data_IF_168116565897
#
_entry.id   IF_168116565897
#
_cell.length_a   1.000
_cell.length_b   1.000
_cell.length_c   1.000
_cell.angle_alpha   90.00
_cell.angle_beta   90.00
_cell.angle_gamma   90.00
#
_symmetry.space_group_name_H-M   'P 1'
#
loop_
_entity.id
_entity.type
_entity.pdbx_description
1 polymer ?
#
# COMPACT_ATOMS: atom_id res chain seq x y z
N UNK A 1 -12.27 -12.78 18.98
CA UNK A 1 -11.82 -11.15 19.18
C UNK A 1 -12.98 -10.66 19.24
N UNK A 2 -12.51 -9.55 20.23
CA UNK A 2 -13.79 -8.25 20.61
C UNK A 2 -14.13 -7.83 19.39
N UNK A 3 -15.30 -7.27 19.13
CA UNK A 3 -16.15 -6.40 18.41
C UNK A 3 -15.06 -5.00 18.56
N UNK A 4 -15.02 -4.10 17.58
CA UNK A 4 -14.10 -2.86 17.72
C UNK A 4 -15.20 -1.79 17.95
N UNK A 5 -14.55 -1.48 19.14
CA UNK A 5 -15.76 -0.37 20.21
C UNK A 5 -15.80 0.90 18.67
N UNK A 6 -15.13 1.40 18.33
CA UNK A 6 -15.55 2.14 17.29
C UNK A 6 -16.28 2.06 16.04
N UNK A 7 -16.48 0.97 16.01
CA UNK A 7 -17.06 -0.10 14.33
C UNK A 7 -18.38 0.53 14.67
N UNK A 8 -18.81 1.10 12.91
CA UNK A 8 -19.86 1.52 12.90
C UNK A 8 -19.57 3.61 13.05
N UNK A 9 -18.67 4.28 13.94
CA UNK A 9 -18.46 5.76 13.75
C UNK A 9 -17.17 5.62 13.13
N UNK A 10 -16.10 5.11 13.47
CA UNK A 10 -15.12 5.25 12.79
C UNK A 10 -14.77 5.26 11.27
N UNK A 11 -14.37 5.71 10.72
CA UNK A 11 -14.73 5.56 9.13
C UNK A 11 -13.33 4.64 8.41
N UNK A 12 -12.55 3.85 9.01
CA UNK A 12 -11.63 2.72 8.21
C UNK A 12 -11.95 1.72 8.37
N UNK A 13 -13.51 1.30 9.15
CA UNK A 13 -13.70 -0.25 8.02
C UNK A 13 -15.48 0.25 7.95
N UNK A 14 -15.72 -0.50 6.80
CA UNK A 14 -17.23 -0.92 6.37
C UNK A 14 -17.72 -2.18 6.84
N UNK A 15 -17.01 -3.04 7.18
CA UNK A 15 -17.41 -4.34 7.68
C UNK A 15 -16.72 -4.96 9.25
N UNK A 16 -17.35 -5.82 10.08
CA UNK A 16 -17.24 -5.94 11.33
C UNK A 16 -16.33 -7.36 10.99
N UNK A 17 -15.15 -7.25 10.68
CA UNK A 17 -13.88 -8.15 10.64
C UNK A 17 -14.39 -9.61 11.14
N UNK A 18 -14.91 -9.34 12.55
CA UNK A 18 -15.10 -10.39 13.57
C UNK A 18 -16.57 -11.25 13.40
N UNK A 19 -17.45 -10.65 12.40
CA UNK A 19 -18.33 -11.37 11.95
C UNK A 19 -18.30 -12.30 11.32
N UNK A 20 -19.54 -13.56 11.31
CA UNK A 20 -19.29 -14.69 10.62
C UNK A 20 -19.11 -14.59 9.40
N UNK A 21 -19.87 -13.70 8.77
CA UNK A 21 -20.42 -13.28 7.45
C UNK A 21 -19.48 -12.39 6.76
N UNK A 22 -18.34 -12.15 7.60
CA UNK A 22 -17.72 -11.19 7.05
C UNK A 22 -16.89 -11.47 5.57
N UNK A 23 -16.28 -12.48 5.37
CA UNK A 23 -15.92 -13.08 4.05
C UNK A 23 -16.96 -12.81 3.16
N UNK A 24 -18.45 -13.38 3.31
CA UNK A 24 -19.01 -13.26 2.66
C UNK A 24 -19.78 -11.82 2.02
N UNK A 25 -19.84 -11.23 3.05
CA UNK A 25 -20.24 -9.49 2.66
C UNK A 25 -19.18 -8.85 1.89
N UNK A 26 -18.01 -9.06 2.37
CA UNK A 26 -16.40 -8.55 1.65
C UNK A 26 -16.43 -9.53 -0.02
N UNK A 27 -16.93 -10.47 -0.06
CA UNK A 27 -16.62 -10.98 -1.43
C UNK A 27 -17.93 -10.62 -2.87
N UNK A 28 -18.68 -10.14 -1.71
CA UNK A 28 -19.90 -9.63 -2.54
C UNK A 28 -19.62 -7.99 -3.05
N UNK A 29 -18.42 -7.30 -2.43
CA UNK A 29 -17.92 -6.21 -3.03
C UNK A 29 -17.35 -6.50 -4.58
N UNK A 30 -16.80 -7.66 -4.93
CA UNK A 30 -16.51 -7.74 -6.68
C UNK A 30 -17.67 -8.39 -7.60
N UNK A 31 -18.52 -7.43 -7.98
CA UNK A 31 -19.47 -7.97 -8.50
C UNK A 31 -19.35 -7.74 -9.94
N UNK A 32 -18.23 -7.10 -10.11
CA UNK A 32 -17.64 -7.09 -11.49
C UNK A 32 -16.35 -7.70 -11.98
N UNK A 33 -16.20 -8.55 -11.10
CA UNK A 33 -14.85 -9.12 -11.02
C UNK A 33 -14.69 -10.66 -10.62
N UNK A 34 -14.20 -11.60 -12.03
CA UNK A 34 -15.20 -12.73 -11.45
C UNK A 34 -13.63 -13.78 -11.42
N UNK A 35 -13.23 -14.00 -9.89
CA UNK A 35 -11.99 -14.77 -9.50
C UNK A 35 -11.60 -15.83 -10.14
N UNK A 36 -10.64 -16.41 -10.79
CA UNK A 36 -10.36 -17.27 -11.46
C UNK A 36 -9.84 -18.69 -10.20
N UNK A 37 -9.36 -18.17 -8.51
CA UNK A 37 -8.50 -19.18 -7.47
C UNK A 37 -9.57 -18.12 -6.09
N UNK A 38 -9.59 -18.88 -5.11
CA UNK A 38 -10.18 -18.68 -4.18
C UNK A 38 -9.07 -17.81 -3.51
N UNK A 39 -9.64 -16.29 -3.37
CA UNK A 39 -9.07 -15.78 -2.45
C UNK A 39 -8.47 -15.57 -1.09
N UNK A 40 -7.21 -14.79 -0.78
CA UNK A 40 -6.11 -14.34 -0.04
C UNK A 40 -6.48 -13.77 1.05
N UNK A 41 -7.11 -14.36 1.96
CA UNK A 41 -7.62 -13.46 3.43
C UNK A 41 -6.45 -13.24 4.15
N UNK A 42 -5.88 -11.79 4.44
CA UNK A 42 -5.29 -11.54 5.72
C UNK A 42 -5.67 -11.25 6.80
N UNK A 43 -4.56 -11.95 8.04
CA UNK A 43 -5.37 -11.56 9.55
C UNK A 43 -5.65 -10.27 9.63
N UNK A 44 -7.04 -10.22 10.40
CA UNK A 44 -6.98 -8.56 11.39
C UNK A 44 -5.70 -8.67 12.39
N UNK A 45 -5.39 -7.32 12.72
CA UNK A 45 -4.27 -6.86 13.82
C UNK A 45 -2.78 -6.77 13.38
N UNK A 46 -2.79 -6.85 12.06
CA UNK A 46 -1.53 -7.51 11.29
C UNK A 46 -0.94 -5.78 10.36
N UNK A 47 -1.88 -4.81 10.41
CA UNK A 47 -1.93 -3.74 9.26
C UNK A 47 -0.78 -2.66 9.95
N UNK A 48 -0.05 -2.63 9.46
CA UNK A 48 1.95 -1.84 10.06
C UNK A 48 1.84 -0.41 9.42
N UNK A 49 0.76 0.20 8.85
CA UNK A 49 0.72 1.47 8.34
C UNK A 49 -0.74 2.27 8.23
N UNK A 50 -0.88 2.91 9.48
CA UNK A 50 -2.10 3.72 9.27
C UNK A 50 -1.86 5.35 8.60
N UNK A 51 -3.19 6.22 8.65
CA UNK A 51 -3.00 7.69 8.18
C UNK A 51 -4.21 7.98 9.80
N UNK A 52 -3.69 8.64 10.17
CA UNK A 52 -4.76 9.57 11.33
C UNK A 52 -5.01 10.76 10.77
N UNK A 53 -5.89 11.55 10.80
CA UNK A 53 -5.87 12.62 10.75
C UNK A 53 -6.19 13.70 12.19
N UNK A 54 -5.47 15.11 12.12
CA UNK A 54 -5.43 15.74 13.62
C UNK A 54 -6.46 17.23 13.00
N UNK A 55 -7.06 18.01 13.78
CA UNK A 55 -7.73 18.96 14.17
C UNK A 55 -8.13 19.69 15.23
N UNK A 56 -7.84 21.20 15.43
CA UNK A 56 -8.57 21.73 16.44
C UNK A 56 -8.49 20.86 17.55
N UNK A 57 -6.74 19.96 18.33
CA UNK A 57 -6.50 19.21 19.14
C UNK A 57 -6.87 18.28 19.40
N UNK A 58 -7.92 17.83 18.70
CA UNK A 58 -7.82 16.38 18.20
C UNK A 58 -7.04 15.50 17.41
N UNK A 59 -7.10 14.42 17.69
CA UNK A 59 -6.20 13.23 16.92
C UNK A 59 -6.89 11.93 16.97
N UNK A 60 -7.14 11.15 16.13
CA UNK A 60 -7.22 10.21 15.57
C UNK A 60 -8.05 9.50 13.89
N UNK A 61 -8.93 8.82 14.02
CA UNK A 61 -9.56 8.79 12.43
C UNK A 61 -10.67 9.41 12.03
N UNK A 62 -11.18 10.04 10.79
CA UNK A 62 -12.20 10.36 10.89
C UNK A 62 -13.62 9.16 10.60
N UNK A 63 -14.27 9.75 11.13
CA UNK A 63 -15.64 9.15 11.48
C UNK A 63 -16.35 8.62 9.91
N UNK A 64 -16.57 7.98 9.92
CA UNK A 64 -17.68 7.69 8.68
C UNK A 64 -18.37 8.19 7.52
N UNK A 65 -18.06 8.82 6.33
CA UNK A 65 -18.53 9.87 6.09
C UNK A 65 -18.61 11.38 6.45
N UNK A 66 -17.93 11.51 7.19
CA UNK A 66 -17.86 12.77 7.71
C UNK A 66 -16.43 13.68 8.00
N UNK A 67 -15.87 14.68 8.41
CA UNK A 67 -14.23 15.11 9.10
C UNK A 67 -14.22 15.18 10.52
N UNK A 68 -15.52 14.60 11.01
CA UNK A 68 -15.10 14.60 12.16
C UNK A 68 -14.29 13.65 12.55
N UNK A 69 -13.15 13.88 13.93
CA UNK A 69 -12.26 13.26 14.21
C UNK A 69 -13.14 12.33 15.76
N UNK A 70 -12.56 10.76 15.37
CA UNK A 70 -13.22 9.78 16.12
C UNK A 70 -11.86 9.64 17.19
N UNK A 71 -11.67 9.88 18.04
CA UNK A 71 -10.52 9.88 18.73
C UNK A 71 -9.91 8.55 19.35
N UNK A 72 -9.80 7.54 18.23
CA UNK A 72 -9.16 5.84 18.61
C UNK A 72 -8.23 6.13 19.58
N UNK A 73 -8.00 5.28 20.63
CA UNK A 73 -6.85 5.10 21.69
C UNK A 73 -6.37 3.55 21.29
N UNK A 74 -7.00 2.63 20.61
CA UNK A 74 -6.71 1.19 19.85
C UNK A 74 -7.34 1.09 18.81
N UNK A 75 -6.78 0.04 18.35
CA UNK A 75 -7.44 -0.33 16.74
C UNK A 75 -6.88 -1.96 16.89
N UNK A 76 -7.91 -2.74 16.66
CA UNK A 76 -7.64 -3.98 16.42
C UNK A 76 -7.61 -4.65 15.29
N UNK A 77 -7.32 -3.46 13.94
CA UNK A 77 -6.77 -4.00 13.17
C UNK A 77 -5.21 -3.64 12.84
N UNK A 78 -4.72 -2.75 13.47
CA UNK A 78 -3.16 -2.18 13.54
C UNK A 78 -2.48 -3.38 14.08
N UNK A 79 -0.90 -3.23 14.04
CA UNK A 79 -0.30 -4.02 14.88
C UNK A 79 0.02 -3.10 15.96
N UNK A 80 0.61 -4.71 17.25
CA UNK A 80 0.83 -3.74 18.80
C UNK A 80 1.83 -2.48 18.86
N UNK A 81 2.26 -2.79 17.86
CA UNK A 81 3.32 -1.48 17.97
C UNK A 81 3.00 0.26 17.86
N UNK A 82 2.31 0.29 16.90
CA UNK A 82 1.57 1.15 16.46
C UNK A 82 0.19 1.73 17.61
N UNK A 83 -0.49 0.44 18.21
CA UNK A 83 -1.31 0.49 19.31
C UNK A 83 -0.55 0.87 20.32
N UNK A 84 0.70 0.56 20.59
CA UNK A 84 1.09 1.17 21.54
C UNK A 84 1.31 2.44 21.71
N UNK A 85 1.51 3.06 20.73
CA UNK A 85 1.85 4.49 20.26
C UNK A 85 1.00 5.43 20.36
N UNK A 86 -0.41 5.06 19.97
CA UNK A 86 -1.19 5.97 19.83
C UNK A 86 -1.67 6.69 20.80
N UNK A 87 -1.71 6.12 22.24
CA UNK A 87 -2.35 6.94 23.48
C UNK A 87 -1.04 7.94 23.55
N UNK A 88 -0.29 8.25 22.82
CA UNK A 88 1.16 8.87 23.20
C UNK A 88 0.86 10.07 21.69
N UNK A 89 0.67 9.49 21.25
CA UNK A 89 0.73 10.60 19.65
C UNK A 89 -0.95 11.02 19.91
N UNK A 90 -1.65 10.75 20.33
CA UNK A 90 -3.08 11.15 20.54
C UNK A 90 -2.73 11.96 21.69
N UNK A 91 -1.83 12.52 22.68
CA UNK A 91 -1.84 13.00 23.71
C UNK A 91 -0.43 14.80 23.18
N UNK A 92 -0.38 14.20 21.99
CA UNK A 92 0.80 15.74 22.07
C UNK A 92 -0.44 16.63 21.11
N UNK A 93 0.50 18.02 21.81
CA UNK A 93 -0.30 19.31 21.43
C UNK A 93 -0.50 19.85 19.86
N UNK A 94 -1.45 19.19 19.45
CA UNK A 94 -1.50 18.85 18.24
C UNK A 94 -2.21 20.41 17.79
N UNK A 95 -1.71 21.31 16.56
CA UNK A 95 -1.27 22.15 16.47
C UNK A 95 -2.35 22.35 14.55
N UNK A 96 -2.75 22.95 14.46
CA UNK A 96 -3.41 23.06 12.99
C UNK A 96 -4.54 21.92 12.70
N UNK A 97 -4.27 21.21 11.26
CA UNK A 97 -4.90 20.85 10.85
C UNK A 97 -4.30 19.33 9.45
N UNK A 98 -4.46 18.02 9.72
CA UNK A 98 -3.06 17.80 9.02
C UNK A 98 -3.38 16.28 8.57
N UNK A 99 -2.66 15.15 8.73
CA UNK A 99 -2.39 13.98 8.57
C UNK A 99 -1.05 13.23 9.63
N UNK A 100 -0.92 12.41 10.15
CA UNK A 100 -0.09 11.30 10.90
C UNK A 100 -0.11 10.31 10.46
N UNK A 101 0.92 9.97 9.36
CA UNK A 101 0.98 8.20 8.79
C UNK A 101 2.27 7.84 9.74
N UNK A 102 1.87 7.23 10.46
CA UNK A 102 2.26 5.90 10.80
C UNK A 102 2.76 4.92 10.18
N UNK A 103 4.10 4.19 10.71
CA UNK A 103 4.44 3.23 9.55
C UNK A 103 5.62 2.44 10.50
N UNK A 104 5.30 1.19 10.65
CA UNK A 104 6.09 0.36 11.34
C UNK A 104 7.01 -0.31 10.20
N UNK A 105 8.62 -0.08 10.26
CA UNK A 105 9.50 -0.67 9.36
C UNK A 105 9.75 -1.26 10.43
N UNK A 106 11.35 -1.70 9.49
CA UNK A 106 11.95 -3.39 10.12
C UNK A 106 12.40 -3.05 12.22
N UNK A 107 13.11 -1.84 11.94
CA UNK A 107 13.78 -1.03 13.01
C UNK A 107 12.85 -0.31 13.98
N UNK A 108 11.44 -0.36 14.26
CA UNK A 108 10.83 0.71 14.65
C UNK A 108 10.07 1.55 13.40
N UNK A 109 9.42 2.44 14.55
CA UNK A 109 8.04 3.29 13.65
C UNK A 109 8.71 4.31 13.23
N UNK A 110 8.02 5.10 11.82
CA UNK A 110 8.19 6.29 11.18
C UNK A 110 7.39 6.88 11.26
N UNK A 111 7.18 8.38 12.13
CA UNK A 111 5.88 9.33 11.89
C UNK A 111 6.10 10.10 11.07
N UNK A 112 5.40 10.28 9.92
CA UNK A 112 5.54 11.13 8.97
C UNK A 112 4.22 12.27 9.34
N UNK A 113 4.21 13.44 9.18
CA UNK A 113 2.99 14.45 9.76
C UNK A 113 3.01 15.47 8.75
N UNK A 114 1.50 15.48 8.09
CA UNK A 114 1.99 16.85 7.08
C UNK A 114 0.86 17.83 7.44
N UNK A 115 1.22 18.60 7.72
CA UNK A 115 0.46 19.75 7.93
C UNK A 115 -0.30 21.38 7.19
N UNK A 116 -1.29 21.77 7.49
CA UNK A 116 -1.69 22.68 7.04
C UNK A 116 -0.95 24.05 7.58
N UNK A 117 -0.10 24.15 8.66
CA UNK A 117 0.81 24.94 9.70
C UNK A 117 1.99 24.59 9.25
N UNK A 118 3.26 25.49 8.80
CA UNK A 118 4.30 25.31 8.82
C UNK A 118 5.73 24.55 9.40
N UNK A 119 5.01 25.58 10.99
CA UNK A 119 5.78 25.18 12.07
C UNK A 119 5.12 24.19 13.15
N UNK A 120 6.06 24.18 14.08
CA UNK A 120 5.02 23.05 15.54
C UNK A 120 6.09 24.07 16.74
N UNK A 121 5.15 23.52 17.46
CA UNK A 121 5.41 24.60 18.96
C UNK A 121 6.61 23.81 19.66
N UNK A 122 6.96 24.68 20.45
CA UNK A 122 7.97 24.15 21.54
C UNK A 122 7.71 22.93 22.15
N UNK A 123 6.43 23.29 22.58
CA UNK A 123 5.82 21.94 23.36
C UNK A 123 5.69 20.86 22.50
N UNK A 124 5.48 20.96 21.34
CA UNK A 124 5.04 19.45 20.44
C UNK A 124 6.57 19.32 20.63
N UNK A 125 7.68 19.67 19.89
CA UNK A 125 8.74 19.21 19.74
C UNK A 125 9.23 18.57 21.14
N UNK A 126 9.21 19.05 21.99
CA UNK A 126 9.98 18.52 23.23
C UNK A 126 8.72 17.21 24.08
N UNK A 127 7.66 17.77 23.43
CA UNK A 127 6.62 15.95 23.75
C UNK A 127 6.97 15.09 22.73
N UNK A 128 7.05 15.37 21.25
CA UNK A 128 7.46 14.49 20.36
C UNK A 128 8.89 13.24 20.57
N UNK A 129 9.49 14.32 20.97
CA UNK A 129 11.04 14.00 21.03
C UNK A 129 10.88 12.74 22.22
N UNK A 130 10.29 12.38 23.12
CA UNK A 130 10.01 11.35 24.06
C UNK A 130 9.54 10.21 23.16
N UNK A 131 8.28 10.16 22.21
CA UNK A 131 8.14 9.07 21.40
C UNK A 131 8.56 7.72 21.29
N UNK A 132 8.43 6.63 21.64
CA UNK A 132 9.43 5.57 21.21
C UNK A 132 9.61 4.91 19.73
N UNK A 133 9.75 6.43 18.62
CA UNK A 133 10.26 5.92 17.57
C UNK A 133 11.04 6.04 16.99
N UNK A 134 11.73 5.61 16.34
CA UNK A 134 12.93 5.82 15.07
C UNK A 134 12.83 7.21 14.54
N UNK A 135 11.69 7.74 13.84
CA UNK A 135 12.06 9.47 13.30
C UNK A 135 10.67 9.37 13.34
N UNK A 136 10.43 11.06 13.80
CA UNK A 136 9.45 11.69 13.89
C UNK A 136 9.37 13.02 12.58
N UNK A 137 8.48 13.63 11.59
CA UNK A 137 8.89 14.39 10.18
C UNK A 137 7.56 15.27 10.75
N UNK A 138 7.84 16.73 10.36
CA UNK A 138 6.60 17.63 10.12
C UNK A 138 6.96 18.32 8.56
N UNK A 139 5.94 18.21 8.03
CA UNK A 139 6.41 18.63 6.41
C UNK A 139 7.93 18.40 6.05
N UNK A 140 7.85 16.88 6.13
CA UNK A 140 9.19 16.65 5.52
C UNK A 140 10.74 17.11 6.08
N UNK A 141 10.14 17.89 7.71
CA UNK A 141 11.33 18.37 8.40
C UNK A 141 11.49 17.52 9.37
N UNK A 142 12.93 17.01 9.57
CA UNK A 142 13.07 15.85 11.05
C UNK A 142 12.99 16.77 12.14
N UNK A 143 11.71 16.42 13.08
CA UNK A 143 11.78 16.82 14.00
C UNK A 143 12.54 15.46 15.18
N UNK A 144 12.49 14.66 15.10
CA UNK A 144 14.17 13.91 16.28
C UNK A 144 13.79 12.74 15.12
N UNK A 145 15.53 12.12 15.24
CA UNK A 145 15.65 10.67 14.32
C UNK A 145 16.37 10.14 15.23
N UNK A 146 16.54 8.77 15.94
CA UNK A 146 17.10 8.12 16.86
C UNK A 146 17.74 6.92 15.92
N UNK A 147 17.28 6.31 14.40
CA UNK A 147 18.26 5.76 13.88
C UNK A 147 17.20 5.85 12.63
N UNK A 148 17.76 5.40 11.28
CA UNK A 148 17.56 5.29 10.12
C UNK A 148 16.41 3.82 9.70
N UNK A 149 14.86 4.97 9.20
CA UNK A 149 14.23 3.64 9.09
C UNK A 149 14.54 2.45 8.33
N UNK A 150 14.44 1.67 8.24
CA UNK A 150 14.62 0.27 7.35
C UNK A 150 13.30 -0.77 6.83
N UNK A 151 14.15 -1.12 5.89
CA UNK A 151 12.62 -1.97 5.66
C UNK A 151 13.51 -2.77 4.34
N UNK A 152 13.09 -4.13 4.74
CA UNK A 152 13.89 -5.47 4.05
C UNK A 152 13.21 -6.16 3.22
N UNK A 153 13.37 -6.85 2.10
CA UNK A 153 12.58 -7.44 0.76
C UNK A 153 13.70 -8.27 -0.11
N UNK A 154 13.32 -9.73 0.32
CA UNK A 154 13.67 -10.58 -0.18
C UNK A 154 15.40 -10.74 0.11
N UNK A 155 15.56 -10.21 1.84
CA UNK A 155 17.31 -9.79 2.32
C UNK A 155 17.79 -9.00 1.73
N UNK A 156 17.50 -8.00 1.16
CA UNK A 156 17.98 -6.42 0.88
C UNK A 156 17.54 -5.87 1.46
N UNK A 157 17.99 -5.25 2.25
CA UNK A 157 17.77 -3.74 3.33
C UNK A 157 18.13 -2.27 2.45
N UNK A 158 16.94 -1.76 2.75
CA UNK A 158 16.56 -0.60 1.92
C UNK A 158 16.12 0.45 3.15
N UNK A 159 17.19 1.65 2.85
CA UNK A 159 16.16 2.55 3.64
C UNK A 159 14.83 3.31 3.18
N UNK A 160 14.04 3.34 4.30
CA UNK A 160 12.69 3.89 4.18
C UNK A 160 12.30 5.47 4.04
N UNK A 161 12.42 6.13 2.57
CA UNK A 161 11.95 7.59 2.59
C UNK A 161 10.61 7.84 3.32
N UNK A 162 10.87 8.65 4.46
CA UNK A 162 9.19 9.48 4.62
C UNK A 162 8.14 9.48 3.89
N UNK A 163 7.24 8.56 4.22
CA UNK A 163 6.06 8.67 3.91
C UNK A 163 5.69 7.77 2.68
N UNK A 164 6.80 7.10 2.11
CA UNK A 164 6.72 5.80 1.13
C UNK A 164 6.07 4.94 1.28
N UNK A 165 5.39 4.51 0.01
CA UNK A 165 4.46 3.72 0.15
C UNK A 165 5.07 2.04 1.00
N UNK A 166 3.96 1.49 1.55
CA UNK A 166 4.23 0.07 1.70
C UNK A 166 3.13 -0.60 1.55
N UNK A 167 2.99 -1.99 1.54
CA UNK A 167 1.61 -2.96 1.51
C UNK A 167 1.26 -2.72 3.19
N UNK A 168 0.11 -2.79 2.78
CA UNK A 168 -0.32 -2.22 4.40
C UNK A 168 -0.08 -3.19 5.30
N UNK A 169 0.43 -4.44 5.37
CA UNK A 169 0.89 -5.43 6.02
C UNK A 169 2.12 -6.25 5.20
N UNK A 170 3.00 -6.96 6.39
CA UNK A 170 4.04 -8.06 5.65
C UNK A 170 3.64 -9.03 5.40
N UNK A 171 2.33 -9.66 5.89
CA UNK A 171 1.83 -11.00 5.05
C UNK A 171 1.39 -10.58 3.84
N UNK A 172 0.30 -9.50 3.11
CA UNK A 172 0.25 -9.38 2.48
C UNK A 172 1.13 -9.09 1.22
N UNK A 173 2.44 -8.39 1.18
CA UNK A 173 3.57 -8.44 0.68
C UNK A 173 3.90 -9.17 0.56
N UNK A 174 4.15 -10.62 1.82
CA UNK A 174 4.81 -12.01 1.09
C UNK A 174 4.09 -12.77 0.37
N UNK A 175 2.80 -12.57 0.77
CA UNK A 175 1.45 -13.22 -0.05
C UNK A 175 1.63 -12.70 -1.88
N UNK A 176 1.52 -11.66 -2.30
CA UNK A 176 1.09 -11.26 -3.20
C UNK A 176 3.20 -10.92 -4.21
N UNK A 177 4.02 -10.69 -3.30
CA UNK A 177 5.62 -11.47 -3.55
C UNK A 177 5.67 -13.15 -4.04
N UNK A 178 5.08 -13.41 -3.82
CA UNK A 178 5.39 -15.02 -3.63
C UNK A 178 4.39 -15.53 -5.04
N UNK A 179 3.08 -15.25 -4.93
CA UNK A 179 2.48 -15.36 -6.44
C UNK A 179 3.25 -14.45 -7.71
N UNK A 180 3.87 -13.81 -7.19
CA UNK A 180 4.13 -12.99 -8.80
C UNK A 180 5.83 -13.78 -8.72
N UNK A 181 6.22 -14.28 -7.69
CA UNK A 181 7.29 -15.11 -7.81
C UNK A 181 7.43 -16.31 -8.76
N UNK A 182 6.24 -16.76 -8.21
CA UNK A 182 5.57 -17.90 -9.06
C UNK A 182 5.12 -17.77 -10.37
N UNK A 183 4.41 -16.82 -10.46
CA UNK A 183 3.59 -16.13 -11.73
C UNK A 183 5.30 -15.97 -13.18
N UNK A 184 5.93 -15.27 -12.24
CA UNK A 184 7.40 -15.00 -13.09
C UNK A 184 8.19 -15.99 -13.47
N UNK A 185 7.58 -17.66 -13.43
CA UNK A 185 9.03 -18.59 -13.30
C UNK A 185 8.96 -18.92 -14.83
N UNK A 186 10.03 -19.27 -15.26
CA UNK A 186 10.48 -19.41 -16.74
C UNK A 186 10.96 -18.03 -17.36
N UNK A 187 10.38 -16.98 -16.72
CA UNK A 187 11.06 -15.37 -17.51
C UNK A 187 12.35 -15.36 -17.57
N UNK A 188 12.85 -14.83 -19.08
CA UNK A 188 14.20 -15.02 -18.89
C UNK A 188 14.95 -13.38 -18.02
N UNK A 189 14.01 -12.58 -18.47
CA UNK A 189 14.06 -10.89 -18.29
C UNK A 189 12.95 -10.27 -18.04
N UNK A 190 12.84 -9.99 -16.68
CA UNK A 190 11.62 -9.12 -16.32
C UNK A 190 11.68 -7.55 -15.99
N UNK A 191 10.99 -6.73 -16.31
CA UNK A 191 10.54 -5.49 -16.26
C UNK A 191 9.47 -5.06 -14.66
N UNK A 192 9.97 -4.82 -13.44
CA UNK A 192 9.05 -4.02 -12.23
C UNK A 192 8.40 -2.67 -12.68
N UNK A 193 7.55 -2.53 -12.71
CA UNK A 193 7.03 -1.06 -13.40
C UNK A 193 6.40 -0.73 -11.76
N UNK A 194 6.14 0.68 -11.58
CA UNK A 194 5.78 1.06 -10.34
C UNK A 194 6.45 0.24 -9.24
N UNK A 195 7.69 0.15 -9.37
CA UNK A 195 8.59 -0.94 -8.23
C UNK A 195 8.84 -0.35 -7.09
N UNK A 196 8.12 0.81 -6.93
CA UNK A 196 8.57 1.20 -5.36
C UNK A 196 9.60 0.95 -4.80
N UNK A 197 9.74 0.50 -3.34
CA UNK A 197 10.86 -0.25 -2.84
C UNK A 197 11.81 -1.12 -2.97
N UNK A 198 10.73 -1.82 -4.04
CA UNK A 198 11.75 -3.39 -4.88
C UNK A 198 11.11 -4.64 -4.43
N UNK A 199 9.80 -4.36 -3.87
CA UNK A 199 8.94 -5.63 -3.29
C UNK A 199 9.15 -6.89 -4.16
N UNK A 200 8.98 -6.69 -5.71
CA UNK A 200 8.79 -7.60 -6.81
C UNK A 200 10.26 -7.42 -7.41
N UNK A 201 11.21 -6.26 -7.33
CA UNK A 201 12.34 -6.13 -8.04
C UNK A 201 13.50 -6.98 -7.28
N UNK A 202 13.51 -6.94 -6.43
CA UNK A 202 14.45 -7.69 -5.68
C UNK A 202 14.40 -9.23 -5.96
N UNK A 203 13.34 -9.72 -5.40
CA UNK A 203 12.92 -11.39 -5.52
C UNK A 203 12.60 -11.92 -7.00
N UNK A 204 12.49 -11.05 -7.88
CA UNK A 204 12.72 -11.49 -9.75
C UNK A 204 14.24 -10.88 -10.27
N UNK A 205 14.56 -10.39 -9.34
CA UNK A 205 16.35 -9.79 -10.09
C UNK A 205 15.73 -8.84 -11.11
N UNK A 206 14.58 -8.24 -11.31
CA UNK A 206 14.01 -7.82 -12.16
C UNK A 206 14.43 -6.03 -12.34
N UNK A 207 14.20 -5.55 -13.82
CA UNK A 207 14.95 -4.43 -13.93
C UNK A 207 13.61 -2.87 -13.27
N UNK A 208 13.64 -2.56 -12.31
CA UNK A 208 12.93 -1.89 -11.65
C UNK A 208 12.69 0.09 -12.12
N UNK A 209 11.65 0.40 -12.48
CA UNK A 209 11.17 1.40 -12.60
C UNK A 209 10.40 2.04 -11.90
N UNK A 210 10.01 3.66 -11.68
CA UNK A 210 9.25 3.97 -10.66
C UNK A 210 9.92 5.48 -10.81
N UNK A 211 8.92 6.98 -10.40
CA UNK A 211 9.42 7.98 -10.23
C UNK A 211 10.28 8.08 -8.95
N UNK A 212 10.05 7.09 -7.31
CA UNK A 212 10.66 7.11 -6.21
C UNK A 212 10.72 5.62 -5.96
N UNK A 213 11.90 5.10 -5.23
CA UNK A 213 12.05 4.11 -4.78
C UNK A 213 13.90 3.49 -5.23
N UNK A 214 13.74 2.12 -5.85
CA UNK A 214 15.08 1.87 -5.73
C UNK A 214 15.33 1.71 -7.11
N UNK A 215 14.41 1.50 -7.87
CA UNK A 215 14.36 1.60 -9.60
C UNK A 215 15.05 2.64 -10.68
N UNK A 216 15.12 2.42 -11.52
CA UNK A 216 15.42 3.76 -12.31
C UNK A 216 14.24 5.04 -12.46
N UNK A 217 14.46 6.12 -12.26
CA UNK A 217 13.49 6.88 -12.35
C UNK A 217 13.18 7.60 -13.07
N UNK A 218 12.00 6.80 -13.56
CA UNK A 218 11.00 7.28 -14.55
C UNK A 218 9.40 7.46 -14.19
N UNK A 219 9.03 8.54 -14.65
CA UNK A 219 7.12 8.87 -14.55
C UNK A 219 6.59 7.95 -15.50
N UNK A 220 6.46 6.70 -15.45
CA UNK A 220 5.33 6.15 -16.23
C UNK A 220 4.17 6.62 -16.66
N UNK A 221 3.72 7.42 -16.03
CA UNK A 221 1.95 7.80 -16.82
C UNK A 221 2.28 8.46 -17.85
N UNK A 222 3.49 9.62 -18.13
CA UNK A 222 3.76 10.54 -18.96
C UNK A 222 4.48 9.74 -19.66
N UNK A 223 5.74 8.80 -19.34
CA UNK A 223 6.95 8.54 -20.24
C UNK A 223 6.57 6.95 -19.73
N UNK A 224 5.26 6.20 -20.28
CA UNK A 224 5.63 4.69 -19.95
C UNK A 224 6.96 4.25 -21.06
N UNK A 225 7.34 3.28 -20.73
CA UNK A 225 8.39 1.91 -21.28
C UNK A 225 7.53 2.00 -22.69
N UNK A 226 8.32 2.76 -24.04
CA UNK A 226 7.82 2.05 -25.26
C UNK A 226 7.78 0.41 -25.91
N UNK A 227 7.03 0.47 -27.20
CA UNK A 227 7.18 -0.91 -27.32
C UNK A 227 8.74 -1.36 -27.88
N UNK A 228 9.74 -0.49 -28.26
CA UNK A 228 10.81 -0.38 -28.34
C UNK A 228 11.94 -1.00 -27.52
N UNK A 229 11.47 -0.22 -25.87
CA UNK A 229 12.19 -0.62 -24.53
C UNK A 229 11.55 -1.81 -24.27
N UNK A 230 9.98 -2.22 -24.37
CA UNK A 230 9.52 -3.50 -24.07
C UNK A 230 10.43 -4.92 -24.69
N UNK A 231 10.79 -4.93 -25.85
CA UNK A 231 11.18 -5.92 -26.57
C UNK A 231 12.77 -6.47 -25.74
N UNK A 232 13.05 -6.03 -24.88
CA UNK A 232 14.05 -6.98 -24.17
C UNK A 232 13.35 -7.65 -22.86
N UNK A 233 12.63 -7.57 -22.57
CA UNK A 233 11.56 -8.29 -21.72
C UNK A 233 10.22 -8.98 -22.13
N UNK A 234 10.36 -10.36 -21.59
CA UNK A 234 9.66 -11.31 -21.78
C UNK A 234 8.32 -11.58 -20.54
N UNK A 235 8.26 -10.80 -19.47
CA UNK A 235 7.26 -10.43 -18.26
C UNK A 235 7.78 -9.35 -17.93
N UNK A 236 6.44 -8.62 -17.69
CA UNK A 236 6.39 -7.21 -17.18
C UNK A 236 5.50 -7.20 -15.63
N UNK A 237 5.69 -6.87 -15.05
CA UNK A 237 5.11 -6.40 -13.34
C UNK A 237 4.60 -5.04 -13.07
N UNK A 238 3.64 -5.26 -13.12
CA UNK A 238 2.73 -4.10 -12.64
C UNK A 238 2.36 -4.01 -11.51
N UNK A 239 2.22 -2.95 -10.48
CA UNK A 239 1.63 -2.72 -8.98
C UNK A 239 1.79 -1.23 -9.19
N UNK A 240 0.78 0.08 -10.23
CA UNK A 240 0.26 0.97 -10.11
C UNK A 240 -0.27 1.60 -8.56
N UNK A 241 -0.31 2.93 -8.95
CA UNK A 241 -1.26 3.45 -7.85
C UNK A 241 -2.78 3.27 -8.24
N UNK A 242 -4.13 3.94 -7.60
CA UNK A 242 -5.06 3.72 -7.84
C UNK A 242 -5.48 4.39 -9.16
N UNK A 243 -4.87 4.62 -9.54
CA UNK A 243 -4.50 5.11 -11.03
C UNK A 243 -4.74 4.47 -12.12
N UNK A 244 -4.46 2.84 -12.04
CA UNK A 244 -3.99 2.21 -13.35
C UNK A 244 -2.92 2.50 -13.63
N UNK A 245 -2.46 1.61 -14.70
CA UNK A 245 -1.56 1.67 -15.93
C UNK A 245 -1.92 2.19 -17.39
N UNK A 246 -3.02 2.69 -17.39
CA UNK A 246 -3.47 3.09 -18.78
C UNK A 246 -2.52 3.04 -19.68
N UNK A 247 -1.63 4.27 -19.76
CA UNK A 247 -0.17 4.36 -20.78
C UNK A 247 0.41 2.95 -21.44
N UNK A 248 0.82 2.32 -19.85
CA UNK A 248 1.98 1.84 -20.15
C UNK A 248 1.04 0.36 -20.71
N UNK A 249 -0.32 -0.54 -19.86
CA UNK A 249 -1.02 -1.38 -21.19
C UNK A 249 -0.96 -0.83 -22.33
N UNK A 250 -1.24 0.35 -22.56
CA UNK A 250 -1.37 0.57 -24.69
C UNK A 250 -0.22 0.32 -24.92
N UNK A 251 1.12 0.08 -24.34
CA UNK A 251 2.53 0.14 -24.98
C UNK A 251 2.78 -1.57 -24.80
N UNK A 252 2.50 -2.58 -24.29
CA UNK A 252 2.56 -3.54 -23.31
C UNK A 252 1.56 -4.62 -24.09
N UNK A 253 0.47 -3.53 -24.99
CA UNK A 253 -0.45 -4.50 -25.83
C UNK A 253 0.12 -4.78 -27.39
N UNK A 254 0.69 -3.59 -27.42
CA UNK A 254 1.25 -3.42 -29.06
C UNK A 254 2.90 -4.28 -29.01
N UNK A 255 2.84 -4.87 -28.07
CA UNK A 255 4.78 -5.44 -27.57
C UNK A 255 4.85 -7.19 -27.80
N UNK A 256 5.80 -7.61 -28.13
CA UNK A 256 5.70 -8.83 -27.18
C UNK A 256 5.91 -9.49 -26.40
N UNK A 257 5.81 -8.64 -25.71
CA UNK A 257 5.88 -9.31 -24.35
C UNK A 257 5.43 -10.36 -23.36
N UNK A 258 5.44 -11.48 -23.43
CA UNK A 258 4.68 -12.72 -23.55
C UNK A 258 3.77 -13.25 -22.25
N UNK A 259 4.41 -11.94 -20.88
CA UNK A 259 3.34 -12.40 -19.66
C UNK A 259 3.64 -10.45 -19.29
N UNK A 260 2.11 -10.71 -18.21
CA UNK A 260 1.70 -9.89 -17.73
C UNK A 260 1.37 -9.72 -16.59
N UNK A 261 2.11 -9.49 -15.48
CA UNK A 261 1.87 -9.94 -13.59
C UNK A 261 0.81 -8.58 -13.62
N UNK A 262 -0.19 -8.43 -13.24
CA UNK A 262 -0.75 -7.23 -12.71
C UNK A 262 -1.33 -7.26 -11.20
N UNK A 263 -0.99 -6.26 -10.26
CA UNK A 263 -1.42 -6.00 -9.18
C UNK A 263 -2.14 -4.96 -9.28
N UNK A 264 -3.65 -4.84 -8.54
CA UNK A 264 -4.34 -3.37 -8.46
C UNK A 264 -5.15 -3.46 -7.36
N UNK A 265 -5.14 -2.26 -6.06
CA UNK A 265 -6.01 -1.77 -5.23
C UNK A 265 -7.25 -1.21 -6.11
N UNK A 266 -7.32 -0.81 -7.29
CA UNK A 266 -8.53 -0.59 -7.84
C UNK A 266 -9.32 -1.28 -8.65
N UNK A 267 -10.42 -2.18 -8.69
CA UNK A 267 -10.92 -2.81 -9.60
C UNK A 267 -12.01 -2.32 -10.57
N UNK A 268 -12.06 -0.86 -10.64
CA UNK A 268 -12.35 -0.13 -11.71
C UNK A 268 -11.41 0.55 -12.96
N UNK A 269 -10.37 0.94 -12.49
CA UNK A 269 -8.89 0.79 -13.05
C UNK A 269 -8.62 -0.37 -13.74
N UNK A 270 -8.53 -1.64 -13.06
CA UNK A 270 -7.98 -2.85 -13.54
C UNK A 270 -8.69 -3.55 -14.84
N UNK A 271 -10.20 -3.03 -14.71
CA UNK A 271 -11.12 -3.31 -15.56
C UNK A 271 -10.94 -2.79 -16.87
N UNK A 272 -10.67 -1.05 -16.76
CA UNK A 272 -9.92 -0.22 -17.98
C UNK A 272 -8.93 -0.94 -18.58
N UNK A 273 -7.83 -1.33 -17.90
CA UNK A 273 -6.27 -1.80 -18.09
C UNK A 273 -6.53 -2.86 -18.92
N UNK A 274 -7.15 -4.16 -18.00
CA UNK A 274 -6.92 -5.26 -18.37
C UNK A 274 -7.85 -5.72 -19.82
N UNK A 275 -8.71 -4.75 -20.21
CA UNK A 275 -9.74 -4.58 -21.44
C UNK A 275 -8.82 -3.92 -22.46
N UNK A 276 -7.73 -3.39 -22.60
CA UNK A 276 -6.72 -2.59 -23.37
C UNK A 276 -5.45 -4.23 -23.46
N UNK A 277 -5.36 -4.52 -22.77
CA UNK A 277 -4.47 -6.16 -22.49
C UNK A 277 -5.62 -6.93 -23.42
N UNK A 278 -6.43 -7.40 -22.98
CA UNK A 278 -6.84 -8.45 -23.83
C UNK A 278 -7.50 -8.02 -25.07
N UNK A 279 -7.53 -7.09 -25.86
CA UNK A 279 -7.59 -6.45 -27.24
C UNK A 279 -5.84 -6.49 -27.83
N UNK A 280 -4.75 -6.35 -26.99
CA UNK A 280 -3.32 -6.58 -27.85
C UNK A 280 -3.22 -8.14 -27.88
N UNK A 281 -4.45 -8.64 -27.66
CA UNK A 281 -4.32 -10.31 -27.63
C UNK A 281 -4.02 -11.46 -26.50
N UNK A 282 -3.62 -10.31 -25.09
CA UNK A 282 -3.73 -11.07 -24.12
C UNK A 282 -4.85 -11.87 -23.49
N UNK A 283 -4.63 -13.41 -22.98
CA UNK A 283 -5.93 -13.80 -21.90
C UNK A 283 -5.33 -13.95 -20.62
N UNK A 284 -6.33 -13.19 -19.97
CA UNK A 284 -6.22 -13.65 -18.35
C UNK A 284 -6.32 -14.97 -17.49
N UNK A 285 -5.33 -15.43 -17.55
CA UNK A 285 -5.21 -16.41 -17.03
C UNK A 285 -5.66 -16.79 -15.81
N UNK A 286 -5.26 -15.86 -14.76
CA UNK A 286 -5.35 -15.58 -13.12
C UNK A 286 -5.80 -14.26 -12.51
N UNK A 287 -6.84 -14.34 -11.85
CA UNK A 287 -7.55 -13.48 -11.07
C UNK A 287 -7.90 -13.85 -9.83
N UNK A 288 -6.86 -13.60 -9.05
CA UNK A 288 -7.10 -14.00 -7.45
C UNK A 288 -6.84 -12.33 -6.50
N UNK A 289 -8.05 -12.35 -6.16
CA UNK A 289 -8.19 -11.43 -4.73
C UNK A 289 -7.39 -11.58 -3.33
N UNK A 290 -7.03 -10.36 -2.78
CA UNK A 290 -6.62 -10.70 -1.43
C UNK A 290 -6.74 -9.90 -0.59
N UNK A 291 -7.52 -10.19 0.45
CA UNK A 291 -7.71 -9.02 1.55
C UNK A 291 -6.92 -8.78 2.46
N UNK A 292 -5.81 -7.39 2.11
CA UNK A 292 -4.54 -6.89 2.55
C UNK A 292 -5.51 -5.49 3.68
N UNK A 293 -6.97 -5.35 2.58
CA UNK A 293 -7.32 -4.55 3.65
C UNK A 293 -8.81 -4.66 4.31
N UNK A 294 -8.33 -5.38 5.62
CA UNK A 294 -9.46 -6.08 6.54
C UNK A 294 -10.36 -4.64 6.88
N UNK A 295 -11.67 -5.40 6.84
CA UNK A 295 -12.69 -4.47 7.56
C UNK A 295 -12.96 -3.51 6.68
N UNK A 296 -12.23 -2.98 5.52
CA UNK A 296 -12.62 -2.11 4.23
C UNK A 296 -13.51 -2.60 3.22
N UNK A 297 -13.61 -1.74 1.74
CA UNK A 297 -14.09 -2.32 0.76
C UNK A 297 -13.65 -2.32 0.09
N UNK A 298 -12.22 -1.87 -0.21
CA UNK A 298 -11.68 -2.45 -1.05
C UNK A 298 -10.60 -3.85 -1.22
N UNK A 299 -10.07 -4.29 -2.31
CA UNK A 299 -9.26 -5.32 -2.66
C UNK A 299 -8.19 -5.23 -3.08
N UNK A 300 -6.95 -5.85 -3.06
CA UNK A 300 -6.49 -6.13 -4.43
C UNK A 300 -6.45 -7.26 -4.92
N UNK A 301 -6.08 -7.04 -5.98
CA UNK A 301 -6.22 -7.78 -7.25
C UNK A 301 -4.86 -8.55 -7.92
N UNK A 302 -4.81 -9.36 -7.58
CA UNK A 302 -3.36 -10.45 -8.06
C UNK A 302 -3.69 -10.78 -9.55
N UNK A 303 -3.70 -10.82 -10.73
CA UNK A 303 -3.49 -11.28 -11.79
C UNK A 303 -2.88 -11.64 -13.06
N UNK A 304 -3.12 -12.66 -13.88
CA UNK A 304 -1.37 -12.77 -14.81
C UNK A 304 -2.67 -13.31 -16.49
N UNK A 305 -1.65 -12.36 -16.94
CA UNK A 305 -2.25 -11.96 -18.77
C UNK A 305 -1.10 -13.15 -19.28
N UNK A 306 -1.55 -13.72 -20.24
CA UNK A 306 -0.44 -14.49 -21.59
C UNK A 306 -0.78 -13.84 -22.95
N UNK A 307 0.21 -13.90 -23.64
CA UNK A 307 -0.16 -13.92 -25.50
C UNK A 307 0.00 -15.14 -25.90
#
# INVERSE_FOLDING_TARGET
MKTCPFFGVCGGCRFDFTAPDYQNKKLAMLRNVAPTGAPVWIPAGMRRRADFAFAGGQFGFYAARAKDIVPVRSCPNLVPEINHVLPLLAALPWDGAGSCLVTLCDNGLDVAITSNVPYFSADFRAAAEKLPVIRITWNDRVIACHDTPMVSFDGHAVQYPTGAFLQPTVASADALRNMVVAAAQGAHRTADLFCGLGNFTFALNADGFDIVGTGAKRDLFTHPLTVGMLRTYDCVVLDPPRAGALAQCQEIAKSDVVRVIYVSCNPVTFARDAQVLTRGGYKMRQLIPVDQFVGSAHWELFSVFEK
#
